data_IF_968910940176
#
_entry.id   IF_968910940176
#
_cell.length_a   1.000
_cell.length_b   1.000
_cell.length_c   1.000
_cell.angle_alpha   90.00
_cell.angle_beta   90.00
_cell.angle_gamma   90.00
#
_symmetry.space_group_name_H-M   'P 1'
#
loop_
_entity.id
_entity.type
_entity.pdbx_description
1 polymer ?
#
# COMPACT_ATOMS: atom_id res chain seq x y z
N UNK A 1 1.80 25.68 9.46
CA UNK A 1 1.71 24.71 10.04
C UNK A 1 2.09 23.79 9.02
N UNK A 2 3.68 22.94 9.54
CA UNK A 2 4.09 22.12 8.41
C UNK A 2 2.90 20.78 9.63
N UNK A 3 2.52 19.70 9.19
CA UNK A 3 1.54 18.60 9.44
C UNK A 3 2.73 17.25 9.94
N UNK A 4 2.92 17.08 10.54
CA UNK A 4 3.65 15.92 10.79
C UNK A 4 2.98 14.86 10.41
N UNK A 5 3.89 14.15 9.76
CA UNK A 5 3.07 12.68 8.58
C UNK A 5 3.32 11.66 9.54
N UNK A 6 2.58 11.28 10.17
CA UNK A 6 2.21 9.99 10.94
C UNK A 6 2.83 8.75 10.09
N UNK A 7 4.41 7.85 10.30
CA UNK A 7 4.77 7.05 9.72
C UNK A 7 3.61 5.86 9.83
N UNK A 8 3.19 5.23 8.45
CA UNK A 8 2.42 4.06 8.45
C UNK A 8 3.51 2.80 9.35
N UNK A 9 2.66 1.81 10.03
CA UNK A 9 2.59 1.00 10.91
C UNK A 9 1.96 -0.12 10.94
N UNK A 10 2.53 -1.42 10.33
CA UNK A 10 1.86 -2.59 10.45
C UNK A 10 2.12 -2.98 11.45
N UNK A 11 1.91 -3.50 12.76
CA UNK A 11 2.56 -3.74 13.80
C UNK A 11 3.79 -3.73 14.64
N UNK A 12 4.11 -2.84 15.56
CA UNK A 12 5.36 -3.12 16.72
C UNK A 12 4.86 -3.17 18.00
N UNK A 13 3.57 -2.50 18.08
CA UNK A 13 3.18 -2.39 19.65
C UNK A 13 1.61 -2.47 19.37
N UNK A 14 0.97 -3.36 20.63
CA UNK A 14 -0.18 -4.00 20.58
C UNK A 14 -1.34 -2.17 21.61
N UNK A 15 -0.44 -1.58 22.40
CA UNK A 15 -1.32 -0.20 22.66
C UNK A 15 -0.84 1.00 22.05
N UNK A 16 -0.58 0.49 20.74
CA UNK A 16 -0.88 1.31 19.67
C UNK A 16 -1.53 1.27 18.25
N UNK A 17 -2.83 1.82 18.05
CA UNK A 17 -4.10 1.76 17.26
C UNK A 17 -2.53 1.62 15.99
N UNK A 18 -2.91 0.44 14.86
CA UNK A 18 -2.43 0.22 13.62
C UNK A 18 -2.68 2.37 12.54
N UNK A 19 -2.06 3.29 12.49
CA UNK A 19 -2.14 4.22 11.70
C UNK A 19 -1.58 4.23 10.14
N UNK A 20 -2.77 2.90 9.83
CA UNK A 20 -3.16 3.03 8.40
C UNK A 20 -4.36 3.32 7.72
N UNK A 21 -5.13 4.47 8.85
CA UNK A 21 -6.36 5.24 8.79
C UNK A 21 -5.58 6.21 7.63
N UNK A 22 -6.49 6.14 6.66
CA UNK A 22 -6.55 7.12 5.64
C UNK A 22 -7.14 8.33 6.50
N UNK A 23 -6.02 9.33 6.80
CA UNK A 23 -6.55 10.77 6.85
C UNK A 23 -6.91 11.01 5.28
N UNK A 24 -7.88 11.16 4.87
CA UNK A 24 -8.13 10.56 3.10
C UNK A 24 -7.76 11.86 2.29
N UNK A 25 -7.56 10.91 1.25
CA UNK A 25 -7.74 11.65 0.41
C UNK A 25 -9.30 12.18 0.16
N UNK A 26 -9.53 13.21 1.06
CA UNK A 26 -11.16 13.80 1.21
C UNK A 26 -11.58 14.38 0.12
N UNK A 27 -10.17 14.55 -0.94
CA UNK A 27 -11.32 14.89 -2.20
C UNK A 27 -11.90 14.26 -3.42
N UNK A 28 -11.83 12.73 -3.11
CA UNK A 28 -12.96 11.68 -3.49
C UNK A 28 -14.44 12.47 -2.62
N UNK A 29 -15.38 13.12 -3.34
CA UNK A 29 -16.84 13.10 -2.58
C UNK A 29 -17.44 12.01 -2.36
N UNK A 30 -18.76 12.30 -1.80
CA UNK A 30 -19.67 11.12 -1.93
C UNK A 30 -19.67 9.94 -2.85
N UNK A 31 -19.16 9.09 -2.77
CA UNK A 31 -19.18 7.75 -3.81
C UNK A 31 -20.14 6.49 -3.39
N UNK A 32 -20.96 5.93 -4.71
CA UNK A 32 -21.63 4.48 -4.17
C UNK A 32 -20.63 3.81 -4.06
N UNK A 33 -21.25 2.75 -3.24
CA UNK A 33 -20.32 1.31 -3.13
C UNK A 33 -20.07 0.57 -5.08
N UNK A 34 -21.29 0.72 -5.80
CA UNK A 34 -21.26 0.48 -7.29
C UNK A 34 -19.62 1.62 -7.79
N UNK A 35 -20.03 2.55 -7.89
CA UNK A 35 -19.28 3.56 -8.80
C UNK A 35 -17.45 3.04 -8.08
N UNK A 36 -17.61 2.72 -6.65
CA UNK A 36 -16.10 2.24 -6.28
C UNK A 36 -16.15 1.07 -6.81
N UNK A 37 -16.80 -0.15 -7.12
CA UNK A 37 -16.15 -1.36 -7.46
C UNK A 37 -16.13 -1.60 -9.29
N UNK A 38 -16.96 -0.59 -9.65
CA UNK A 38 -16.60 0.17 -11.16
C UNK A 38 -14.94 0.30 -11.29
N UNK A 39 -14.26 1.00 -10.62
CA UNK A 39 -13.14 1.95 -10.53
C UNK A 39 -12.26 1.40 -10.46
N UNK A 40 -12.64 -0.01 -9.25
CA UNK A 40 -11.15 -1.12 -9.00
C UNK A 40 -11.53 -2.35 -9.94
N UNK A 41 -12.23 -2.37 -10.79
CA UNK A 41 -12.87 -3.35 -11.58
C UNK A 41 -13.09 -4.54 -10.73
N UNK A 42 -13.93 -4.72 -10.08
CA UNK A 42 -14.49 -5.36 -8.80
C UNK A 42 -15.96 -5.64 -9.28
N UNK A 43 -16.71 -6.95 -9.52
CA UNK A 43 -18.05 -7.25 -10.01
C UNK A 43 -18.65 -7.15 -9.16
N UNK A 44 -19.47 -6.64 -9.30
CA UNK A 44 -20.76 -5.89 -7.98
C UNK A 44 -21.21 -7.11 -7.03
N UNK A 45 -21.76 -8.24 -7.62
CA UNK A 45 -21.58 -9.81 -6.96
C UNK A 45 -20.78 -10.35 -6.42
N UNK A 46 -19.55 -9.55 -6.49
CA UNK A 46 -18.43 -9.89 -5.37
C UNK A 46 -17.91 -9.05 -3.97
N UNK A 47 -18.73 -7.71 -4.54
CA UNK A 47 -18.42 -6.89 -3.05
C UNK A 47 -20.16 -7.59 -2.57
N UNK A 48 -21.30 -8.08 -2.82
CA UNK A 48 -22.14 -8.53 -1.87
C UNK A 48 -21.48 -9.62 -1.44
N UNK A 49 -20.65 -11.08 -2.19
CA UNK A 49 -20.29 -12.12 -1.73
C UNK A 49 -19.37 -11.70 -0.62
N UNK A 50 -18.74 -10.63 -0.51
CA UNK A 50 -17.39 -10.43 0.51
C UNK A 50 -17.91 -10.21 1.47
N UNK A 51 -19.23 -9.64 1.82
CA UNK A 51 -20.55 -9.06 2.93
C UNK A 51 -20.59 -10.41 3.37
N UNK A 52 -21.41 -11.16 2.69
CA UNK A 52 -21.96 -12.15 2.84
C UNK A 52 -21.05 -13.38 3.83
N UNK A 53 -19.94 -13.58 3.64
CA UNK A 53 -19.05 -14.12 3.77
C UNK A 53 -18.14 -14.18 5.05
N UNK A 54 -18.67 -12.49 5.49
CA UNK A 54 -18.15 -11.85 6.57
C UNK A 54 -17.21 -11.11 6.55
N UNK A 55 -16.78 -11.28 5.51
CA UNK A 55 -15.09 -10.30 4.66
C UNK A 55 -14.99 -8.83 5.26
N UNK A 56 -16.45 -8.13 4.70
CA UNK A 56 -17.00 -6.42 4.35
C UNK A 56 -17.43 -6.42 5.93
N UNK A 57 -17.38 -5.51 6.07
CA UNK A 57 -17.92 -5.21 7.38
C UNK A 57 -19.22 -4.49 7.96
N UNK A 58 -19.77 -4.64 6.47
CA UNK A 58 -21.07 -3.38 6.02
C UNK A 58 -21.53 -3.68 4.86
N UNK A 59 -23.11 -3.95 4.53
CA UNK A 59 -23.66 -4.52 3.86
C UNK A 59 -23.82 -2.93 2.54
N UNK A 60 -22.68 -3.68 1.21
CA UNK A 60 -22.41 -2.95 0.15
C UNK A 60 -24.19 -2.10 -0.04
N UNK A 61 -24.98 -3.01 -0.42
CA UNK A 61 -26.53 -2.89 -1.40
C UNK A 61 -27.45 -2.01 -0.07
N UNK A 62 -27.01 -1.81 1.29
CA UNK A 62 -27.84 -1.09 2.25
C UNK A 62 -27.45 0.67 2.15
N UNK A 63 -26.01 0.42 1.59
CA UNK A 63 -25.28 2.10 1.71
C UNK A 63 -25.37 2.79 0.58
N UNK A 64 -25.89 3.57 0.35
CA UNK A 64 -26.23 4.60 -0.55
C UNK A 64 -24.83 5.60 -0.45
N UNK A 65 -23.85 5.93 -0.06
CA UNK A 65 -22.59 6.55 0.46
C UNK A 65 -21.62 6.08 1.43
N UNK A 66 -20.49 5.83 0.83
CA UNK A 66 -19.59 5.05 1.21
C UNK A 66 -18.94 6.32 2.49
N UNK A 67 -18.73 5.63 3.68
CA UNK A 67 -17.84 6.55 4.84
C UNK A 67 -16.54 6.40 4.54
N UNK A 68 -15.81 7.13 4.96
CA UNK A 68 -14.54 7.05 4.37
C UNK A 68 -13.73 5.30 4.72
N UNK A 69 -14.32 5.22 6.03
CA UNK A 69 -13.75 3.88 6.61
C UNK A 69 -14.31 2.28 5.32
N UNK A 70 -15.35 2.70 5.25
CA UNK A 70 -15.88 1.46 3.94
C UNK A 70 -15.72 2.07 2.64
N UNK A 71 -14.81 2.91 2.45
CA UNK A 71 -14.31 3.05 1.32
C UNK A 71 -12.89 2.50 0.63
N UNK A 72 -12.36 2.78 2.41
CA UNK A 72 -10.91 1.81 2.48
C UNK A 72 -11.01 0.40 2.58
N UNK A 73 -11.96 -0.06 3.21
CA UNK A 73 -12.21 -1.61 3.36
C UNK A 73 -12.78 -2.04 2.22
N UNK A 74 -13.73 -1.31 0.89
CA UNK A 74 -13.95 -1.82 -0.14
C UNK A 74 -12.87 -1.79 -0.87
N UNK A 75 -12.44 -0.74 -0.86
CA UNK A 75 -10.89 -0.55 -1.84
C UNK A 75 -9.99 -1.80 -1.73
N UNK A 76 -9.60 -2.02 0.01
CA UNK A 76 -8.81 -2.82 0.47
C UNK A 76 -8.90 -4.40 -0.15
N UNK A 77 -9.59 -4.80 -0.08
CA UNK A 77 -10.56 -6.19 -0.15
C UNK A 77 -10.96 -5.91 -1.33
N UNK A 78 -11.21 -5.18 -2.01
CA UNK A 78 -11.91 -5.57 -3.35
C UNK A 78 -10.73 -5.53 -4.31
N UNK A 79 -9.77 -4.45 -4.14
CA UNK A 79 -7.99 -5.34 -5.09
C UNK A 79 -8.23 -6.34 -4.84
N UNK A 80 -7.53 -6.83 -3.98
CA UNK A 80 -7.19 -8.21 -3.87
C UNK A 80 -8.19 -8.87 -4.68
N UNK A 81 -9.25 -9.18 -4.40
CA UNK A 81 -10.18 -10.42 -5.16
C UNK A 81 -10.38 -9.67 -6.72
N UNK A 82 -10.03 -8.38 -7.53
CA UNK A 82 -10.50 -7.97 -8.75
C UNK A 82 -8.37 -8.39 -9.10
N UNK A 83 -7.89 -8.58 -8.21
CA UNK A 83 -6.43 -9.21 -8.99
C UNK A 83 -6.44 -10.51 -8.78
N UNK A 84 -7.68 -11.16 -8.55
CA UNK A 84 -7.52 -12.60 -8.24
C UNK A 84 -7.71 -13.29 -6.96
N UNK A 85 -7.59 -12.84 -6.04
CA UNK A 85 -7.51 -13.50 -4.78
C UNK A 85 -8.57 -13.97 -4.52
N UNK A 86 -8.81 -15.35 -4.69
CA UNK A 86 -9.85 -16.08 -3.92
C UNK A 86 -9.79 -16.47 -2.39
N UNK A 87 -10.81 -17.11 -1.74
CA UNK A 87 -11.45 -17.06 -0.50
C UNK A 87 -9.82 -17.73 0.33
N UNK A 88 -8.80 -18.94 -0.62
CA UNK A 88 -7.72 -19.53 0.59
C UNK A 88 -6.69 -18.07 0.41
N UNK A 89 -6.64 -17.48 -0.34
CA UNK A 89 -5.48 -16.03 -0.55
C UNK A 89 -5.78 -14.91 0.64
N UNK A 90 -7.12 -14.82 0.39
CA UNK A 90 -7.82 -13.92 1.31
C UNK A 90 -8.02 -14.24 3.16
N UNK A 91 -7.87 -15.61 3.32
CA UNK A 91 -7.56 -16.47 4.45
C UNK A 91 -6.39 -15.97 5.11
N UNK A 92 -5.62 -16.27 4.41
CA UNK A 92 -3.86 -16.02 4.30
C UNK A 92 -3.54 -15.08 4.74
N UNK A 93 -3.83 -13.91 3.75
CA UNK A 93 -3.76 -12.30 3.68
C UNK A 93 -4.04 -11.35 5.00
N UNK A 94 -5.30 -12.38 5.24
CA UNK A 94 -6.70 -11.24 6.39
C UNK A 94 -6.14 -11.79 7.53
N UNK A 95 -5.49 -12.96 8.04
CA UNK A 95 -5.82 -13.44 9.42
C UNK A 95 -4.86 -12.85 10.26
N UNK A 96 -4.31 -11.69 10.01
CA UNK A 96 -3.46 -10.76 11.36
C UNK A 96 -3.97 -9.90 11.02
N UNK A 97 -5.15 -9.20 10.44
CA UNK A 97 -4.93 -7.79 10.28
C UNK A 97 -6.53 -7.31 11.06
N UNK A 98 -6.88 -6.86 11.60
CA UNK A 98 -7.88 -6.34 12.45
C UNK A 98 -8.84 -5.82 11.55
N UNK A 99 -10.33 -6.35 11.48
CA UNK A 99 -11.16 -5.74 10.93
C UNK A 99 -11.75 -4.46 11.38
N UNK A 100 -12.51 -3.51 10.97
CA UNK A 100 -12.46 -3.16 9.48
C UNK A 100 -11.39 -3.18 8.66
N UNK A 101 -11.24 -3.39 7.54
CA UNK A 101 -9.78 -3.50 6.87
C UNK A 101 -9.43 -2.39 5.93
N UNK A 102 -9.71 -1.01 6.48
CA UNK A 102 -9.56 0.20 6.41
C UNK A 102 -8.00 0.43 6.25
N UNK A 103 -7.83 -0.26 5.50
CA UNK A 103 -5.71 -0.43 5.28
C UNK A 103 -5.47 1.06 3.65
N UNK A 104 -4.69 0.99 3.52
CA UNK A 104 -3.91 1.80 2.49
C UNK A 104 -3.21 0.71 1.57
N UNK A 105 -3.50 0.01 0.63
CA UNK A 105 -2.98 -0.76 -0.10
C UNK A 105 -2.36 -0.20 -0.88
N UNK A 106 -1.94 1.07 -1.49
CA UNK A 106 -0.91 2.20 -2.07
C UNK A 106 0.53 2.18 -1.17
N UNK A 107 0.30 2.00 -0.25
CA UNK A 107 1.64 1.58 0.87
C UNK A 107 1.94 0.82 1.76
N UNK A 108 1.15 -0.53 0.97
CA UNK A 108 1.88 -1.68 1.88
C UNK A 108 2.00 -2.53 0.64
N UNK A 109 2.32 -3.85 1.40
CA UNK A 109 2.67 -4.83 0.27
C UNK A 109 2.80 -6.15 1.54
N UNK A 110 2.32 -7.10 0.39
CA UNK A 110 2.20 -8.59 1.75
C UNK A 110 3.66 -9.08 1.11
N UNK A 111 4.53 -9.40 2.50
CA UNK A 111 5.57 -10.10 2.20
C UNK A 111 5.16 -11.73 2.29
N UNK A 112 5.72 -12.47 1.10
CA UNK A 112 5.14 -14.06 0.91
C UNK A 112 6.12 -15.03 2.29
N UNK A 113 7.49 -14.44 2.38
CA UNK A 113 8.59 -14.99 2.63
C UNK A 113 7.45 -14.93 4.49
N UNK A 114 7.19 -13.85 4.66
CA UNK A 114 7.26 -13.72 6.34
C UNK A 114 5.70 -13.96 6.05
N UNK A 115 4.71 -14.26 5.54
CA UNK A 115 3.57 -13.80 5.20
C UNK A 115 2.81 -12.59 6.23
N UNK A 116 3.14 -12.06 6.23
CA UNK A 116 2.83 -10.65 6.87
C UNK A 116 2.88 -9.33 5.57
N UNK A 117 1.49 -8.56 6.35
CA UNK A 117 1.61 -6.97 5.65
C UNK A 117 2.79 -6.42 6.09
N UNK A 118 3.47 -5.65 5.44
CA UNK A 118 4.56 -4.91 5.45
C UNK A 118 4.30 -3.11 4.79
N UNK A 119 5.14 -1.83 5.59
CA UNK A 119 4.85 -1.22 5.21
C UNK A 119 6.10 -0.71 3.64
N UNK A 120 5.37 0.16 2.91
CA UNK A 120 6.42 0.29 1.44
C UNK A 120 7.31 1.23 2.40
N UNK A 121 8.35 1.24 1.93
CA UNK A 121 9.53 2.12 2.72
C UNK A 121 9.63 3.39 2.04
N UNK A 122 9.49 4.09 2.78
CA UNK A 122 9.60 5.73 2.81
C UNK A 122 10.98 5.94 1.90
N UNK A 123 10.63 7.51 1.12
CA UNK A 123 12.12 7.97 0.62
C UNK A 123 12.94 7.92 1.28
N UNK A 124 12.90 8.45 2.76
CA UNK A 124 13.95 8.27 3.91
C UNK A 124 14.68 7.06 3.90
N UNK A 125 13.77 6.23 4.06
CA UNK A 125 14.26 4.54 4.41
C UNK A 125 15.01 3.91 2.51
N UNK A 126 14.76 4.46 1.90
CA UNK A 126 15.06 4.01 0.59
C UNK A 126 16.58 4.66 0.33
N UNK A 127 16.51 5.78 0.74
CA UNK A 127 17.83 6.43 0.73
C UNK A 127 18.87 5.61 1.53
N UNK A 128 18.53 5.90 2.92
CA UNK A 128 19.61 4.53 4.11
C UNK A 128 19.67 3.65 3.27
N UNK A 129 19.17 2.86 2.94
CA UNK A 129 19.05 1.43 1.91
C UNK A 129 20.19 2.00 0.41
N UNK A 130 20.27 2.67 -0.02
CA UNK A 130 20.92 3.17 -0.84
C UNK A 130 22.51 3.03 -0.55
N UNK A 131 22.52 4.06 0.72
CA UNK A 131 23.61 4.14 1.71
C UNK A 131 23.99 2.95 1.95
N UNK A 132 23.52 2.36 2.86
CA UNK A 132 23.93 0.96 3.49
C UNK A 132 24.41 0.18 2.30
N UNK A 133 23.72 -0.36 1.37
CA UNK A 133 24.21 -1.28 -0.23
C UNK A 133 25.40 -0.83 -0.34
N UNK A 134 25.46 0.82 -0.66
CA UNK A 134 27.38 1.12 -0.89
C UNK A 134 28.37 0.83 -0.10
N UNK A 135 27.79 0.91 1.42
CA UNK A 135 28.80 0.28 2.41
C UNK A 135 29.31 -1.03 2.19
N UNK A 136 28.18 -1.76 2.17
CA UNK A 136 28.11 -3.38 1.99
C UNK A 136 29.44 -3.24 0.53
N UNK A 137 29.07 -2.41 -0.41
CA UNK A 137 29.89 -2.87 -1.87
C UNK A 137 31.58 -2.05 -1.32
N UNK A 138 32.02 -1.43 -0.66
CA UNK A 138 32.60 -0.97 0.10
C UNK A 138 33.90 -2.10 0.86
N UNK A 139 32.82 -2.50 1.92
CA UNK A 139 33.31 -3.54 2.66
C UNK A 139 33.62 -4.45 1.99
N UNK A 140 32.64 -5.33 0.75
CA UNK A 140 33.15 -6.47 0.04
C UNK A 140 33.68 -6.22 -1.19
N UNK A 141 34.54 -5.14 -1.37
CA UNK A 141 35.60 -4.42 -2.35
C UNK A 141 34.91 -4.73 -3.83
N UNK A 142 33.69 -4.80 -4.03
CA UNK A 142 32.93 -5.15 -5.28
C UNK A 142 33.50 -3.75 -5.99
N UNK A 143 34.53 -3.45 -6.76
CA UNK A 143 34.56 -2.23 -7.58
C UNK A 143 33.74 -2.27 -8.71
N UNK A 144 33.91 -3.50 -9.71
CA UNK A 144 33.06 -3.56 -10.40
C UNK A 144 31.48 -2.87 -10.69
N UNK A 145 30.40 -3.20 -9.49
CA UNK A 145 29.21 -3.01 -9.04
C UNK A 145 29.67 -1.67 -8.74
N UNK A 146 30.60 -0.89 -8.12
CA UNK A 146 30.74 0.64 -7.54
C UNK A 146 30.68 1.55 -8.95
N UNK A 147 31.59 0.67 -10.01
CA UNK A 147 31.64 1.29 -11.43
C UNK A 147 30.32 1.52 -11.96
N UNK A 148 29.54 0.33 -11.94
CA UNK A 148 28.45 0.46 -12.55
C UNK A 148 27.29 0.77 -12.21
N UNK A 149 27.29 1.68 -10.83
CA UNK A 149 26.60 2.42 -10.56
C UNK A 149 26.90 3.32 -10.55
N UNK A 150 28.02 4.35 -10.42
CA UNK A 150 28.50 5.67 -10.77
C UNK A 150 28.66 5.72 -12.65
N UNK A 151 28.60 4.75 -13.45
CA UNK A 151 28.01 4.64 -14.64
C UNK A 151 26.48 5.11 -14.95
N UNK A 152 25.48 4.64 -14.11
CA UNK A 152 24.60 4.69 -13.84
C UNK A 152 24.08 6.17 -13.60
N UNK A 153 24.47 5.99 -12.37
CA UNK A 153 24.37 7.78 -11.93
C UNK A 153 24.82 8.95 -12.39
N UNK A 154 26.07 8.65 -13.35
CA UNK A 154 26.32 10.08 -14.67
C UNK A 154 25.55 10.06 -15.71
N UNK A 155 24.81 8.63 -15.91
CA UNK A 155 23.97 8.80 -16.97
C UNK A 155 22.59 9.95 -16.54
N UNK A 156 21.56 9.68 -15.71
CA UNK A 156 20.75 9.51 -14.94
C UNK A 156 21.27 11.54 -14.64
N UNK A 157 22.21 11.83 -14.26
CA UNK A 157 22.62 13.37 -13.97
C UNK A 157 22.55 13.84 -15.45
N UNK A 158 22.95 13.28 -16.91
CA UNK A 158 22.97 13.98 -17.83
C UNK A 158 22.05 14.52 -18.38
N UNK A 159 21.05 12.74 -18.40
CA UNK A 159 19.39 13.16 -18.70
C UNK A 159 18.73 14.38 -18.10
N UNK A 160 18.65 14.10 -16.86
CA UNK A 160 18.27 15.53 -16.36
C UNK A 160 18.57 16.96 -16.15
N UNK A 161 19.85 16.87 -16.64
CA UNK A 161 20.32 18.19 -16.70
C UNK A 161 20.05 18.63 -18.19
N UNK A 162 19.81 17.56 -19.11
CA UNK A 162 18.86 17.93 -20.89
C UNK A 162 17.78 18.77 -20.45
N UNK A 163 17.17 18.17 -19.76
CA UNK A 163 15.78 18.57 -19.72
C UNK A 163 15.45 20.18 -19.45
N UNK A 164 16.57 20.96 -18.93
CA UNK A 164 16.01 22.30 -18.56
C UNK A 164 15.99 22.37 -17.44
N UNK A 165 15.46 22.11 -16.12
CA UNK A 165 14.81 22.52 -15.24
C UNK A 165 16.26 23.10 -14.24
N UNK A 166 16.42 24.34 -14.54
CA UNK A 166 17.03 25.34 -13.30
C UNK A 166 15.88 26.37 -12.82
#
# INVERSE_FOLDING_TARGET
MPYEVERVRVHDDPARRATLFPMADVSAGPMSPTVLCERIGLNWQAAVWLHEKGWLSFDPQTVAELTPSQHAELRFLGTLVAAGCGEPMLTVMLRDLPKPYAYRIDKMYFSWEDRTWRVLPDEAENRRRVERWIDELEESASLDSLESIRTQVEKAIREVQSWGVY
#
